data_IF_718580019995
#
_entry.id   IF_718580019995
#
_cell.length_a   1.000
_cell.length_b   1.000
_cell.length_c   1.000
_cell.angle_alpha   90.00
_cell.angle_beta   90.00
_cell.angle_gamma   90.00
#
_symmetry.space_group_name_H-M   'P 1'
#
loop_
_entity.id
_entity.type
_entity.pdbx_description
1 polymer ?
#
# COMPACT_ATOMS: atom_id res chain seq x y z
N UNK A 1 -2.29 4.92 -2.26
CA UNK A 1 -2.03 3.47 -1.46
C UNK A 1 -0.85 2.88 -2.24
N UNK A 2 -0.27 1.48 -1.82
CA UNK A 2 0.22 1.03 -1.99
C UNK A 2 1.73 1.68 -1.93
N UNK A 3 2.72 1.31 -3.33
CA UNK A 3 4.02 2.40 -3.31
C UNK A 3 3.79 3.45 -3.13
N UNK A 4 3.25 4.46 -3.76
CA UNK A 4 2.43 5.93 -3.63
C UNK A 4 2.22 6.22 -2.08
N UNK A 5 1.64 5.31 -1.60
CA UNK A 5 1.72 5.88 0.15
C UNK A 5 2.99 5.37 0.47
N UNK A 6 4.01 4.30 0.48
CA UNK A 6 5.48 4.27 0.70
C UNK A 6 6.22 5.55 0.34
N UNK A 7 5.92 5.69 -0.78
CA UNK A 7 7.09 6.76 -1.11
C UNK A 7 6.70 7.82 -0.91
N UNK A 8 5.87 8.70 -1.03
CA UNK A 8 4.84 9.88 -0.07
C UNK A 8 5.04 9.98 1.51
N UNK A 9 5.19 8.92 1.96
CA UNK A 9 5.11 9.04 3.24
C UNK A 9 7.10 9.02 3.60
N UNK A 10 8.10 8.65 2.77
CA UNK A 10 8.76 8.38 3.47
C UNK A 10 9.66 10.02 2.63
N UNK A 11 9.08 10.48 1.69
CA UNK A 11 8.60 12.03 1.10
C UNK A 11 8.40 12.93 2.81
N UNK A 12 7.53 12.67 3.33
CA UNK A 12 7.31 13.41 4.36
C UNK A 12 8.00 13.02 5.27
N UNK A 13 9.18 12.27 5.60
CA UNK A 13 9.91 11.52 6.91
C UNK A 13 11.15 12.54 6.46
N UNK A 14 11.84 12.62 5.26
CA UNK A 14 12.93 12.66 4.81
C UNK A 14 13.18 14.29 4.30
N UNK A 15 12.31 15.06 4.06
CA UNK A 15 12.22 16.18 3.38
C UNK A 15 10.43 16.73 3.62
N UNK A 16 10.38 16.93 5.25
CA UNK A 16 8.83 17.11 5.66
C UNK A 16 8.54 18.81 5.43
N UNK A 17 9.56 19.72 5.28
CA UNK A 17 9.53 21.28 4.74
C UNK A 17 9.11 20.68 2.91
N UNK A 18 9.05 19.71 2.16
CA UNK A 18 8.62 19.77 0.59
C UNK A 18 7.37 19.30 0.63
N UNK A 19 6.44 18.99 1.52
CA UNK A 19 5.52 18.32 2.03
C UNK A 19 4.67 18.98 2.76
N UNK A 20 3.93 20.20 1.62
CA UNK A 20 2.32 20.72 2.70
C UNK A 20 1.37 19.95 3.63
N UNK A 21 1.34 18.57 3.13
CA UNK A 21 0.40 17.86 3.70
C UNK A 21 0.11 16.32 2.93
N UNK A 22 -0.18 15.44 3.48
CA UNK A 22 -0.12 13.56 2.74
C UNK A 22 -1.84 13.18 3.37
N UNK A 23 -2.21 12.73 2.75
CA UNK A 23 -3.24 12.07 2.22
C UNK A 23 -3.01 10.14 1.81
N UNK A 24 -3.45 9.27 2.37
CA UNK A 24 -2.88 7.87 2.23
C UNK A 24 -4.05 7.28 2.41
N UNK A 25 -4.38 5.88 1.66
CA UNK A 25 -4.98 4.97 1.81
C UNK A 25 -4.55 3.58 2.16
N UNK A 26 -3.58 3.66 2.94
CA UNK A 26 -2.44 2.66 3.84
C UNK A 26 -1.62 3.28 4.53
N UNK A 27 -1.02 2.02 5.73
CA UNK A 27 -0.42 2.08 6.56
C UNK A 27 0.81 2.16 6.20
N UNK A 28 2.15 3.22 5.25
CA UNK A 28 3.18 2.55 4.77
C UNK A 28 4.05 2.60 5.83
N UNK A 29 4.29 3.56 6.69
CA UNK A 29 4.96 4.11 8.02
C UNK A 29 4.99 2.67 9.11
N UNK A 30 6.29 2.70 9.61
CA UNK A 30 6.28 1.62 10.75
C UNK A 30 6.70 2.47 11.75
N UNK A 31 5.86 2.83 12.82
CA UNK A 31 6.21 3.97 14.53
C UNK A 31 8.04 3.09 14.79
N UNK A 32 8.66 3.91 15.71
CA UNK A 32 9.39 3.48 16.05
C UNK A 32 8.99 3.14 17.51
N UNK A 33 9.71 1.30 17.34
CA UNK A 33 9.50 0.64 18.60
C UNK A 33 10.68 0.34 19.27
N UNK A 34 12.22 0.85 19.17
CA UNK A 34 13.49 1.01 20.06
C UNK A 34 13.03 1.27 21.23
N UNK A 35 14.58 0.83 21.66
CA UNK A 35 14.58 1.87 22.92
C UNK A 35 14.21 3.20 23.57
N UNK A 36 13.28 3.58 24.69
CA UNK A 36 12.47 4.40 25.17
C UNK A 36 10.92 4.69 24.24
N UNK A 37 10.60 3.88 22.90
CA UNK A 37 9.33 3.82 22.91
C UNK A 37 8.15 3.12 24.07
N UNK A 38 7.18 3.48 23.55
CA UNK A 38 5.89 3.36 24.79
C UNK A 38 5.46 1.68 24.28
N UNK A 39 5.31 0.93 25.46
CA UNK A 39 4.94 -0.50 25.18
C UNK A 39 4.07 -0.35 23.95
N UNK A 40 3.89 -1.68 23.44
CA UNK A 40 2.43 -2.22 22.57
C UNK A 40 1.54 -2.61 23.56
N UNK A 41 -0.04 -2.00 23.16
CA UNK A 41 -0.63 -2.96 23.79
C UNK A 41 -1.02 -4.17 23.23
N UNK A 42 -2.21 -4.90 24.07
CA UNK A 42 -2.39 -6.38 23.93
C UNK A 42 -2.69 -6.15 21.68
N UNK A 43 -3.86 -4.89 22.04
CA UNK A 43 -4.97 -4.88 20.75
C UNK A 43 -4.00 -4.20 19.29
N UNK A 44 -2.34 -3.65 19.48
CA UNK A 44 -1.58 -3.65 18.77
C UNK A 44 -0.44 -4.98 18.42
N UNK A 45 -0.17 -5.35 19.18
CA UNK A 45 -0.15 -6.94 19.45
C UNK A 45 -0.86 -7.90 18.63
N UNK A 46 -2.22 -7.93 18.84
CA UNK A 46 -2.67 -8.92 18.17
C UNK A 46 -3.37 -8.74 16.36
N UNK A 47 -2.69 -6.72 16.21
CA UNK A 47 -2.68 -6.51 14.74
C UNK A 47 -1.68 -6.96 14.03
N UNK A 48 -0.75 -6.57 14.94
CA UNK A 48 0.57 -7.20 14.30
C UNK A 48 0.95 -8.60 14.21
N UNK A 49 0.27 -9.90 15.30
CA UNK A 49 0.50 -10.69 14.72
C UNK A 49 -0.56 -11.25 13.61
N UNK A 50 -2.07 -10.43 13.18
CA UNK A 50 -2.68 -10.52 12.01
C UNK A 50 -1.93 -10.12 10.75
N UNK A 51 -1.59 -9.00 11.10
CA UNK A 51 -0.09 -8.67 9.83
C UNK A 51 0.83 -9.72 9.09
N UNK A 52 1.44 -10.24 10.04
CA UNK A 52 2.36 -10.90 9.92
C UNK A 52 2.01 -12.68 9.51
N UNK A 53 0.78 -12.62 9.97
CA UNK A 53 0.06 -14.00 9.01
C UNK A 53 -0.41 -13.38 7.65
N UNK A 54 -1.04 -12.37 7.16
CA UNK A 54 -1.50 -12.09 5.85
C UNK A 54 -0.06 -11.74 5.11
N UNK A 55 1.31 -11.50 5.76
CA UNK A 55 2.54 -11.38 4.92
C UNK A 55 2.81 -13.03 4.60
N UNK A 56 2.86 -13.63 5.55
CA UNK A 56 3.67 -14.85 5.11
C UNK A 56 2.79 -15.73 3.79
N UNK A 57 1.64 -15.42 3.81
CA UNK A 57 0.67 -16.10 2.71
C UNK A 57 1.06 -15.20 1.40
N UNK A 58 1.02 -13.45 1.84
CA UNK A 58 0.38 -12.62 0.41
C UNK A 58 1.88 -11.72 -0.12
N UNK A 59 2.78 -12.36 0.46
CA UNK A 59 4.18 -11.43 -0.45
C UNK A 59 4.80 -12.68 -0.76
N UNK A 60 4.73 -13.97 -1.53
CA UNK A 60 5.66 -14.89 -2.09
C UNK A 60 6.09 -13.85 -3.51
N UNK A 61 5.09 -12.85 -3.95
CA UNK A 61 5.44 -12.17 -4.95
C UNK A 61 7.12 -11.23 -4.77
N UNK A 62 6.94 -10.35 -3.84
CA UNK A 62 7.72 -10.00 -3.60
C UNK A 62 8.95 -10.60 -3.03
N UNK A 63 9.03 -11.85 -2.64
CA UNK A 63 10.02 -12.57 -2.52
C UNK A 63 10.48 -12.38 -3.78
N UNK A 64 9.60 -13.33 -4.36
CA UNK A 64 10.48 -14.02 -6.10
C UNK A 64 11.17 -12.53 -6.69
N UNK A 65 10.41 -11.28 -7.26
CA UNK A 65 10.91 -10.23 -7.47
C UNK A 65 11.58 -9.54 -7.13
N UNK A 66 12.41 -9.50 -5.47
CA UNK A 66 13.72 -9.02 -4.64
C UNK A 66 14.46 -10.05 -5.21
N UNK A 67 14.58 -11.13 -5.46
CA UNK A 67 15.32 -12.11 -5.59
C UNK A 67 15.81 -12.68 -6.96
N UNK A 68 15.03 -13.11 -7.48
CA UNK A 68 15.03 -13.41 -8.88
C UNK A 68 13.93 -12.96 -9.59
N UNK A 69 13.28 -11.77 -9.81
CA UNK A 69 13.15 -11.02 -10.86
C UNK A 69 13.50 -11.35 -11.95
N UNK A 70 14.22 -11.36 -12.51
CA UNK A 70 14.64 -11.65 -13.67
C UNK A 70 14.49 -12.82 -14.32
N UNK A 71 14.94 -13.76 -13.29
CA UNK A 71 14.16 -15.14 -14.03
C UNK A 71 12.41 -15.64 -14.43
N UNK A 72 11.95 -14.78 -13.43
CA UNK A 72 10.30 -14.26 -13.11
C UNK A 72 10.23 -13.86 -14.65
N UNK A 73 10.94 -12.64 -14.55
CA UNK A 73 10.22 -12.19 -16.00
C UNK A 73 10.52 -12.18 -17.96
N UNK A 74 11.26 -13.06 -17.64
CA UNK A 74 11.84 -14.31 -18.60
C UNK A 74 10.39 -14.82 -19.03
N UNK A 75 9.36 -15.75 -17.99
CA UNK A 75 8.56 -16.07 -18.40
C UNK A 75 7.04 -15.12 -19.03
N UNK A 76 6.92 -14.15 -17.79
CA UNK A 76 6.20 -13.39 -17.86
C UNK A 76 6.71 -12.39 -19.40
N UNK A 77 7.44 -11.62 -20.16
CA UNK A 77 7.83 -11.19 -21.39
C UNK A 77 7.50 -12.02 -22.65
N UNK A 78 7.84 -13.35 -22.04
CA UNK A 78 7.08 -14.47 -23.09
C UNK A 78 5.51 -14.76 -23.39
N UNK A 79 4.54 -14.65 -22.33
CA UNK A 79 3.40 -15.70 -22.24
C UNK A 79 2.59 -14.29 -21.89
N UNK A 80 1.66 -14.18 -22.28
CA UNK A 80 0.58 -12.84 -22.29
C UNK A 80 -0.38 -13.65 -21.28
N UNK A 81 -0.38 -14.73 -21.16
CA UNK A 81 -1.43 -15.49 -20.40
C UNK A 81 -0.80 -15.35 -18.85
N UNK A 82 0.60 -15.46 -18.93
CA UNK A 82 1.45 -15.73 -17.56
C UNK A 82 1.45 -14.35 -17.00
N UNK A 83 1.64 -13.20 -17.50
CA UNK A 83 1.63 -12.11 -17.38
C UNK A 83 -0.04 -11.81 -16.88
N UNK A 84 -0.78 -11.89 -17.74
CA UNK A 84 -2.04 -11.85 -17.59
C UNK A 84 -2.51 -12.32 -16.11
N UNK A 85 -1.90 -13.86 -15.51
CA UNK A 85 -2.54 -14.22 -14.42
C UNK A 85 -1.49 -13.78 -13.52
N UNK A 86 -0.42 -13.30 -13.60
CA UNK A 86 0.60 -12.53 -12.30
C UNK A 86 -0.49 -11.02 -12.12
N UNK A 87 -0.77 -10.72 -12.45
CA UNK A 87 -1.34 -9.71 -12.37
C UNK A 87 -3.12 -9.63 -11.79
N UNK A 88 -3.57 -10.69 -12.38
CA UNK A 88 -5.23 -10.19 -12.66
C UNK A 88 -5.24 -11.23 -11.13
N UNK A 89 -4.20 -12.22 -10.66
CA UNK A 89 -4.72 -12.94 -9.52
C UNK A 89 -4.41 -11.63 -8.21
N UNK A 90 -3.79 -10.65 -8.06
CA UNK A 90 -3.51 -9.63 -6.74
C UNK A 90 -4.94 -8.56 -7.05
N UNK A 91 -5.42 -8.56 -8.56
CA UNK A 91 -7.12 -7.56 -8.12
C UNK A 91 -8.22 -8.18 -7.68
N UNK A 92 -7.65 -9.96 -8.22
CA UNK A 92 -8.91 -10.24 -7.66
C UNK A 92 -8.68 -11.12 -5.74
N UNK A 93 -7.76 -11.08 -5.43
CA UNK A 93 -7.35 -11.05 -4.07
C UNK A 93 -7.55 -10.39 -3.09
N UNK A 94 -6.62 -8.67 -3.46
CA UNK A 94 -6.69 -7.65 -2.63
C UNK A 94 -7.85 -6.87 -3.02
N UNK A 95 -8.88 -7.57 -4.04
CA UNK A 95 -10.39 -6.64 -3.64
C UNK A 95 -11.13 -6.82 -2.50
N UNK A 96 -12.21 -5.95 -2.55
CA UNK A 96 -13.44 -6.04 -1.17
C UNK A 96 -13.96 -7.18 -1.71
N UNK A 97 -14.14 -8.67 -1.18
CA UNK A 97 -14.68 -10.14 -0.98
C UNK A 97 -16.40 -9.46 -1.43
N UNK A 98 -16.93 -8.55 -0.43
CA UNK A 98 -18.01 -8.39 0.06
C UNK A 98 -18.70 -7.28 -1.32
N UNK A 99 -17.80 -7.04 -1.85
CA UNK A 99 -18.10 -5.60 -3.43
C UNK A 99 -19.84 -6.60 -4.12
N UNK A 100 -20.79 -6.08 -4.49
CA UNK A 100 -21.57 -6.64 -5.21
C UNK A 100 -21.95 -6.95 -6.18
N UNK A 101 -20.44 -6.82 -7.24
CA UNK A 101 -19.63 -6.86 -8.48
C UNK A 101 -18.48 -7.64 -8.71
N UNK A 102 -18.10 -7.47 -9.17
CA UNK A 102 -16.10 -7.34 -9.49
C UNK A 102 -15.91 -6.52 -9.74
N UNK A 103 -15.09 -5.52 -8.58
CA UNK A 103 -14.85 -4.26 -8.86
C UNK A 103 -14.33 -3.53 -9.94
N UNK A 104 -13.76 -4.83 -11.34
CA UNK A 104 -13.52 -4.31 -12.71
C UNK A 104 -13.84 -5.16 -13.47
N UNK A 105 -14.38 -4.33 -14.35
CA UNK A 105 -14.46 -5.21 -15.90
C UNK A 105 -13.35 -5.86 -16.27
N UNK A 106 -13.49 -6.48 -17.61
CA UNK A 106 -12.38 -7.32 -18.11
C UNK A 106 -12.08 -5.71 -19.18
N UNK A 107 -12.19 -5.37 -19.46
CA UNK A 107 -11.56 -4.07 -19.92
C UNK A 107 -10.24 -3.41 -19.71
N UNK A 108 -10.99 -3.35 -18.16
CA UNK A 108 -10.28 -2.42 -16.96
C UNK A 108 -8.46 -3.38 -16.62
N UNK A 109 -8.95 -4.37 -16.51
CA UNK A 109 -8.18 -5.65 -16.33
C UNK A 109 -7.27 -5.63 -17.44
N UNK A 110 -7.88 -5.84 -18.83
CA UNK A 110 -6.65 -6.37 -20.13
C UNK A 110 -6.34 -4.74 -20.36
N UNK A 111 -6.57 -3.83 -19.69
CA UNK A 111 -6.01 -2.41 -20.05
C UNK A 111 -4.80 -2.36 -19.26
N UNK A 112 -4.69 -2.65 -18.02
CA UNK A 112 -3.56 -2.89 -16.91
C UNK A 112 -2.55 -3.79 -17.45
N UNK A 113 -3.08 -5.06 -18.02
CA UNK A 113 -2.09 -6.32 -18.38
C UNK A 113 -1.11 -5.30 -19.93
N UNK A 114 -2.06 -4.81 -20.48
CA UNK A 114 -1.02 -4.45 -22.14
C UNK A 114 -0.51 -2.99 -22.02
N UNK A 115 -0.81 -2.23 -20.61
CA UNK A 115 0.57 -1.37 -20.34
C UNK A 115 1.72 -1.84 -20.11
N UNK A 116 1.82 -2.58 -19.33
CA UNK A 116 3.22 -4.04 -19.01
C UNK A 116 3.59 -5.06 -20.46
N UNK A 117 2.19 -5.37 -21.18
CA UNK A 117 2.73 -6.34 -22.42
C UNK A 117 3.48 -5.15 -23.57
N UNK A 118 2.70 -4.29 -23.41
CA UNK A 118 3.11 -3.23 -24.73
C UNK A 118 4.54 -2.85 -24.92
N UNK A 119 4.81 -2.13 -23.66
CA UNK A 119 5.49 -1.59 -23.38
C UNK A 119 7.17 -2.44 -22.99
N UNK A 120 6.62 -3.89 -22.39
CA UNK A 120 8.02 -4.66 -22.36
C UNK A 120 8.42 -4.30 -20.98
N UNK A 121 8.03 -3.64 -20.08
CA UNK A 121 7.99 -3.25 -18.79
C UNK A 121 7.93 -4.20 -17.46
N UNK A 122 7.48 -5.22 -17.84
CA UNK A 122 7.25 -6.19 -16.83
C UNK A 122 8.79 -6.88 -15.82
N UNK A 123 9.60 -6.49 -16.76
CA UNK A 123 11.41 -6.53 -16.26
C UNK A 123 11.49 -5.54 -14.71
N UNK A 124 11.30 -4.34 -15.53
CA UNK A 124 11.99 -3.49 -14.58
C UNK A 124 10.80 -3.07 -13.71
N UNK A 125 9.62 -3.40 -13.49
CA UNK A 125 8.80 -3.26 -12.33
C UNK A 125 9.29 -4.16 -11.49
N UNK A 126 10.04 -5.58 -11.63
CA UNK A 126 10.27 -6.24 -10.49
C UNK A 126 11.84 -5.36 -10.05
N UNK A 127 12.56 -4.86 -10.64
CA UNK A 127 13.74 -3.59 -9.74
C UNK A 127 13.44 -2.82 -8.81
N UNK A 128 12.43 -2.34 -8.43
CA UNK A 128 11.93 -1.56 -7.13
C UNK A 128 12.12 -2.64 -6.19
N UNK A 129 11.59 -4.34 -6.13
CA UNK A 129 11.54 -4.94 -5.07
C UNK A 129 12.82 -5.28 -4.58
N UNK A 130 14.05 -5.40 -6.17
CA UNK A 130 15.34 -5.59 -5.05
C UNK A 130 15.77 -4.50 -4.68
N UNK A 131 15.98 -3.26 -5.46
CA UNK A 131 16.18 -2.14 -4.56
C UNK A 131 15.91 -1.75 -3.28
N UNK A 132 14.69 -1.90 -2.75
CA UNK A 132 14.15 -1.92 -1.55
C UNK A 132 14.79 -3.00 -0.14
N UNK A 133 14.87 -4.34 -1.05
CA UNK A 133 15.50 -5.37 -0.63
C UNK A 133 17.20 -5.15 -0.14
N UNK A 134 18.03 -4.66 -1.27
CA UNK A 134 19.17 -4.27 -0.99
C UNK A 134 18.96 -3.24 0.04
N UNK A 135 18.50 -2.22 0.06
CA UNK A 135 18.26 -1.28 1.11
C UNK A 135 18.16 -1.48 2.35
N UNK A 136 17.16 -2.81 2.78
CA UNK A 136 16.90 -3.41 3.96
C UNK A 136 15.16 -2.93 4.26
N UNK A 137 14.64 -2.05 3.76
CA UNK A 137 13.55 -1.45 4.47
C UNK A 137 12.52 -1.09 3.10
N UNK A 138 11.23 -1.67 3.42
CA UNK A 138 9.81 -1.33 2.59
C UNK A 138 9.52 -0.26 3.13
N UNK A 139 9.88 0.61 4.85
CA UNK A 139 9.41 1.59 4.85
C UNK A 139 10.50 2.19 6.22
N UNK A 140 10.96 3.22 6.15
CA UNK A 140 11.85 4.32 7.14
C UNK A 140 11.06 3.91 8.28
N UNK A 141 11.57 3.86 9.48
CA UNK A 141 11.11 4.14 11.07
C UNK A 141 10.99 5.08 10.83
N UNK A 142 9.88 5.94 11.43
CA UNK A 142 9.60 7.07 11.33
C UNK A 142 10.00 7.24 13.34
N UNK A 143 11.24 7.79 13.40
CA UNK A 143 11.89 8.19 15.08
C UNK A 143 10.87 9.45 15.53
N UNK A 144 10.71 10.34 14.54
CA UNK A 144 10.23 11.57 15.24
C UNK A 144 8.40 11.55 14.91
N UNK A 145 8.46 10.46 13.92
CA UNK A 145 7.03 10.35 13.66
C UNK A 145 6.71 11.23 12.11
N UNK A 146 5.84 11.19 11.21
CA UNK A 146 5.43 11.96 10.50
C UNK A 146 5.23 13.75 10.80
N UNK A 147 5.67 14.51 10.31
CA UNK A 147 5.87 16.05 10.85
C UNK A 147 4.62 16.87 10.12
N UNK A 148 4.34 16.37 8.67
CA UNK A 148 3.55 17.39 7.77
C UNK A 148 1.83 16.46 8.20
N UNK A 149 0.45 17.54 8.25
CA UNK A 149 -0.24 16.82 8.31
C UNK A 149 -0.48 15.67 7.34
N UNK A 150 -1.40 14.73 8.00
CA UNK A 150 -0.97 13.60 7.47
C UNK A 150 -3.19 12.90 7.61
N UNK A 151 -3.87 12.39 6.69
CA UNK A 151 -4.74 11.69 6.52
C UNK A 151 -4.71 10.50 6.61
N UNK A 152 -5.27 9.91 7.19
CA UNK A 152 -5.49 8.31 6.82
C UNK A 152 -6.88 7.84 6.29
N UNK A 153 -7.21 7.69 5.28
CA UNK A 153 -8.50 6.46 4.36
C UNK A 153 -8.57 5.71 4.05
N UNK A 154 -8.82 4.70 5.18
CA UNK A 154 -8.48 3.16 5.68
C UNK A 154 -10.00 2.58 4.69
N UNK A 155 -9.35 1.98 3.94
CA UNK A 155 -10.59 0.43 3.48
C UNK A 155 -10.92 -0.47 4.28
N UNK A 156 -12.19 -1.16 4.58
CA UNK A 156 -12.46 -2.33 5.75
C UNK A 156 -11.43 -3.44 4.95
N UNK A 157 -11.27 -3.44 3.84
CA UNK A 157 -10.41 -5.25 3.06
C UNK A 157 -9.53 -5.10 2.23
N UNK A 158 -8.78 -3.81 2.53
CA UNK A 158 -7.12 -3.79 2.20
C UNK A 158 -6.33 -5.26 2.66
N UNK A 159 -5.67 -5.41 1.77
CA UNK A 159 -4.16 -6.24 1.95
C UNK A 159 -3.99 -6.61 2.92
N UNK A 160 -3.97 -5.50 4.23
CA UNK A 160 -3.31 -6.16 5.58
C UNK A 160 -4.72 -5.46 5.91
N UNK A 161 -5.16 -6.09 7.53
CA UNK A 161 -6.19 -5.32 8.64
C UNK A 161 -5.77 -3.78 8.78
N UNK A 162 -6.57 -3.02 9.01
CA UNK A 162 -6.76 -1.22 9.50
C UNK A 162 -5.93 -1.81 10.47
N UNK A 163 -4.88 -0.63 11.25
CA UNK A 163 -4.47 -0.54 12.24
C UNK A 163 -5.39 -0.49 13.41
N UNK A 164 -5.36 -0.81 14.78
CA UNK A 164 -5.74 0.24 15.87
C UNK A 164 -5.47 1.86 16.03
N UNK A 165 -6.49 1.87 16.44
CA UNK A 165 -6.34 3.68 16.79
C UNK A 165 -4.85 4.20 17.47
N UNK A 166 -4.46 3.43 18.17
CA UNK A 166 -3.65 3.46 19.73
C UNK A 166 -2.35 3.12 18.49
N UNK A 167 -2.27 2.34 17.55
CA UNK A 167 -0.92 2.50 16.77
C UNK A 167 -1.16 3.96 15.57
N UNK A 168 -2.23 4.46 14.71
CA UNK A 168 -1.95 5.52 14.53
C UNK A 168 -1.75 6.71 15.22
N UNK A 169 -1.88 6.17 16.28
CA UNK A 169 -1.30 7.45 17.21
C UNK A 169 0.24 7.95 17.21
N UNK A 170 0.60 6.63 17.07
CA UNK A 170 2.54 6.73 16.96
C UNK A 170 2.73 6.98 15.46
N UNK A 171 2.38 7.41 14.40
CA UNK A 171 2.75 8.01 13.65
C UNK A 171 3.41 9.04 12.86
N UNK A 172 2.77 9.87 14.25
CA UNK A 172 2.94 11.27 14.10
C UNK A 172 1.50 12.01 13.84
N UNK A 173 2.02 13.67 13.03
CA UNK A 173 0.74 14.16 12.41
C UNK A 173 -0.65 13.58 11.88
N UNK A 174 -1.09 12.79 12.12
CA UNK A 174 -2.18 12.44 11.88
C UNK A 174 -3.01 13.29 12.31
N UNK A 175 -3.84 14.26 11.54
CA UNK A 175 -5.15 14.95 11.67
C UNK A 175 -6.55 14.56 11.19
N UNK A 176 -6.12 13.47 10.50
CA UNK A 176 -7.83 12.72 9.74
C UNK A 176 -7.24 11.51 9.63
N UNK A 177 -8.35 10.46 10.32
CA UNK A 177 -8.61 9.34 9.93
C UNK A 177 -10.21 8.84 9.85
N UNK A 178 -10.31 8.66 8.07
CA UNK A 178 -11.06 8.04 8.53
C UNK A 178 -11.51 6.86 7.83
N UNK A 179 -12.32 5.60 8.31
CA UNK A 179 -12.88 4.59 8.01
C UNK A 179 -13.56 4.33 6.78
N UNK A 180 -13.51 3.81 5.47
CA UNK A 180 -14.56 3.79 4.57
C UNK A 180 -15.24 2.40 4.85
N UNK A 181 -16.31 2.41 4.53
CA UNK A 181 -17.28 1.27 4.96
C UNK A 181 -17.36 -0.07 3.78
N UNK A 182 -16.58 0.23 2.58
CA UNK A 182 -16.33 -1.09 1.80
C UNK A 182 -15.39 -0.35 0.52
N UNK A 183 -14.35 -1.31 -0.20
CA UNK A 183 -13.79 -0.89 -0.88
C UNK A 183 -12.01 -2.36 0.25
N UNK A 184 -11.61 -2.21 -1.34
CA UNK A 184 -10.06 -3.22 -0.60
C UNK A 184 -8.37 -2.35 -1.25
N UNK A 185 -7.78 -2.91 -1.58
CA UNK A 185 -6.75 -2.41 -1.93
C UNK A 185 -6.48 -1.38 -2.52
N UNK A 186 -7.60 -1.51 -4.17
CA UNK A 186 -7.63 -0.77 -5.20
C UNK A 186 -8.33 0.62 -5.06
N UNK A 187 -8.57 1.05 -3.62
CA UNK A 187 -9.86 1.73 -2.74
C UNK A 187 -10.17 2.45 -3.95
N UNK A 188 -9.61 3.39 -4.95
CA UNK A 188 -9.30 4.72 -5.93
C UNK A 188 -10.58 3.84 -7.13
N UNK A 189 -10.76 2.55 -7.17
CA UNK A 189 -11.05 2.08 -8.20
C UNK A 189 -12.41 1.50 -7.66
N UNK A 190 -12.35 0.64 -6.42
CA UNK A 190 -13.44 0.24 -5.91
C UNK A 190 -14.41 1.40 -4.92
N UNK A 191 -13.90 2.22 -4.61
CA UNK A 191 -14.94 3.20 -3.70
C UNK A 191 -14.20 4.60 -4.31
N UNK A 192 -14.06 5.12 -5.15
CA UNK A 192 -13.71 6.04 -5.79
C UNK A 192 -14.82 7.48 -5.22
N UNK A 193 -15.66 7.79 -4.92
CA UNK A 193 -16.62 8.48 -5.12
C UNK A 193 -16.28 8.90 -3.32
N UNK A 194 -16.59 7.66 -2.51
CA UNK A 194 -15.80 8.01 -0.84
C UNK A 194 -14.60 8.80 -0.91
N UNK A 195 -13.66 8.26 -1.53
CA UNK A 195 -11.93 8.46 -1.05
C UNK A 195 -12.27 9.86 -1.56
N UNK A 196 -12.19 10.27 -3.12
CA UNK A 196 -12.51 11.67 -3.75
C UNK A 196 -13.21 12.41 -2.81
N UNK A 197 -14.03 12.31 -1.56
CA UNK A 197 -15.20 13.15 -0.66
C UNK A 197 -13.75 13.42 0.33
N UNK A 198 -13.50 12.28 0.84
CA UNK A 198 -12.17 12.75 2.01
C UNK A 198 -11.01 13.07 1.37
N UNK A 199 -10.38 12.66 0.30
CA UNK A 199 -9.49 13.54 -0.46
C UNK A 199 -9.82 15.40 -0.35
N UNK A 200 -11.25 15.58 -0.83
CA UNK A 200 -11.38 17.29 -1.48
C UNK A 200 -11.70 17.59 0.29
N UNK A 201 -12.33 16.72 1.38
CA UNK A 201 -12.52 17.27 2.54
C UNK A 201 -10.93 17.95 2.93
N UNK A 202 -10.31 16.72 3.73
CA UNK A 202 -8.63 16.62 4.01
C UNK A 202 -7.74 18.36 3.14
N UNK A 203 -7.62 18.42 2.01
CA UNK A 203 -6.93 19.52 1.18
C UNK A 203 -7.59 20.48 0.90
N UNK A 204 -8.62 20.62 1.33
CA UNK A 204 -9.59 22.56 1.57
C UNK A 204 -8.37 23.19 2.40
N UNK A 205 -7.73 22.61 3.21
CA UNK A 205 -6.81 23.68 4.49
C UNK A 205 -5.58 23.54 3.81
N UNK A 206 -5.44 22.79 3.14
CA UNK A 206 -3.85 23.19 2.38
C UNK A 206 -3.73 23.73 1.06
N UNK A 207 -4.44 24.58 0.51
CA UNK A 207 -4.60 25.09 -0.75
C UNK A 207 -4.15 26.48 -0.45
#
# INVERSE_FOLDING_TARGET
GDWGAIIGTQMAVIAPEAVAALHVNAVPVRPYLGPGSQRLTEEEQDWLKAARAVRSHETGYQAIQGTRGQTLAYGLTDSPVGLAAWIVEKFQRWSDPDAPKPPFSPDQLLTNIMLYWLTGTINTSTWLYRGIREEGSFALEAVEGVRPPMALCLPPNDLFPPPPKSWIGRLGNVVRDTRLEAGGHFTALENGPELLTDLRAFFRNYR
#
